data_IF_735672104790
#
_entry.id   IF_735672104790
#
_cell.length_a   1.000
_cell.length_b   1.000
_cell.length_c   1.000
_cell.angle_alpha   90.00
_cell.angle_beta   90.00
_cell.angle_gamma   90.00
#
_symmetry.space_group_name_H-M   'P 1'
#
loop_
_entity.id
_entity.type
_entity.pdbx_description
1 polymer ?
#
# COMPACT_ATOMS: atom_id res chain seq x y z
N UNK A 1 33.70 -45.92 -9.57
CA UNK A 1 33.14 -44.41 -8.55
C UNK A 1 32.91 -43.41 -9.45
N UNK A 2 34.17 -42.77 -10.47
CA UNK A 2 34.01 -41.66 -10.57
C UNK A 2 33.25 -41.18 -11.82
N UNK A 3 32.08 -41.65 -12.30
CA UNK A 3 31.38 -41.19 -12.96
C UNK A 3 30.28 -40.77 -12.09
N UNK A 4 29.56 -41.31 -10.90
CA UNK A 4 28.33 -41.15 -10.18
C UNK A 4 28.52 -39.68 -9.46
N UNK A 5 29.89 -39.42 -9.29
CA UNK A 5 30.32 -38.00 -9.09
C UNK A 5 30.04 -37.01 -9.57
N UNK A 6 30.30 -37.01 -10.93
CA UNK A 6 29.65 -35.66 -11.72
C UNK A 6 28.46 -35.73 -12.34
N UNK A 7 27.58 -37.08 -11.97
CA UNK A 7 26.44 -36.72 -12.84
C UNK A 7 25.56 -36.22 -11.16
N UNK A 8 26.03 -36.16 -9.90
CA UNK A 8 25.54 -35.69 -8.76
C UNK A 8 25.96 -34.33 -8.86
N UNK A 9 27.19 -33.60 -9.12
CA UNK A 9 27.23 -31.98 -9.33
C UNK A 9 26.65 -31.38 -9.91
N UNK A 10 26.53 -32.37 -11.01
CA UNK A 10 25.73 -31.50 -12.13
C UNK A 10 24.01 -31.28 -11.66
N UNK A 11 23.66 -32.52 -11.32
CA UNK A 11 21.96 -32.31 -10.76
C UNK A 11 22.07 -30.84 -9.63
N UNK A 12 23.06 -31.10 -8.64
CA UNK A 12 23.38 -29.58 -7.80
C UNK A 12 23.46 -28.40 -8.28
N UNK A 13 24.29 -28.45 -9.47
CA UNK A 13 23.87 -26.76 -10.43
C UNK A 13 22.81 -26.39 -10.88
N UNK A 14 22.02 -27.79 -11.80
CA UNK A 14 20.45 -28.00 -12.05
C UNK A 14 19.31 -27.44 -11.03
N UNK A 15 19.53 -27.75 -9.81
CA UNK A 15 18.84 -27.42 -8.78
C UNK A 15 18.60 -26.06 -8.19
N UNK A 16 20.22 -25.51 -7.90
CA UNK A 16 20.73 -24.28 -7.89
C UNK A 16 20.15 -23.51 -8.51
N UNK A 17 20.27 -23.15 -9.97
CA UNK A 17 20.25 -22.82 -10.98
C UNK A 17 18.45 -22.62 -10.64
N UNK A 18 17.95 -23.82 -10.80
CA UNK A 18 16.36 -23.50 -11.18
C UNK A 18 15.77 -22.64 -9.28
N UNK A 19 16.62 -22.56 -8.01
CA UNK A 19 15.70 -22.31 -7.29
C UNK A 19 16.41 -20.23 -7.56
N UNK A 20 17.35 -20.68 -8.20
CA UNK A 20 17.89 -18.97 -8.59
C UNK A 20 17.26 -18.14 -9.26
N UNK A 21 16.35 -18.79 -10.55
CA UNK A 21 15.26 -18.35 -11.40
C UNK A 21 14.15 -18.08 -10.53
N UNK A 22 13.79 -18.94 -9.59
CA UNK A 22 12.21 -19.00 -8.61
C UNK A 22 12.55 -18.01 -7.71
N UNK A 23 13.65 -17.82 -7.18
CA UNK A 23 14.32 -16.38 -6.28
C UNK A 23 14.43 -15.20 -6.89
N UNK A 24 14.27 -14.97 -7.89
CA UNK A 24 13.89 -13.47 -8.75
C UNK A 24 12.69 -12.77 -8.45
N UNK A 25 12.65 -12.78 -6.86
CA UNK A 25 11.59 -11.80 -6.74
C UNK A 25 11.41 -10.45 -7.58
N UNK A 26 10.46 -10.27 -8.45
CA UNK A 26 10.57 -9.44 -8.85
C UNK A 26 10.53 -8.07 -8.27
N UNK A 27 11.76 -7.15 -8.68
CA UNK A 27 12.12 -6.08 -7.76
C UNK A 27 10.60 -5.47 -8.60
N UNK A 28 9.72 -5.11 -8.43
CA UNK A 28 8.80 -3.93 -8.94
C UNK A 28 9.50 -2.86 -8.08
N UNK A 29 10.17 -1.99 -8.75
CA UNK A 29 10.24 -0.34 -8.86
C UNK A 29 9.28 0.17 -8.45
N UNK A 30 9.15 0.56 -7.12
CA UNK A 30 8.66 0.96 -6.08
C UNK A 30 7.57 2.06 -7.22
N UNK A 31 6.40 1.86 -7.67
CA UNK A 31 5.22 2.43 -8.60
C UNK A 31 5.45 3.79 -7.94
N UNK A 32 5.94 4.76 -8.29
CA UNK A 32 5.32 6.39 -8.04
C UNK A 32 3.89 6.58 -8.07
N UNK A 33 3.60 6.38 -6.58
CA UNK A 33 1.93 6.47 -7.19
C UNK A 33 1.68 7.96 -6.64
N UNK A 34 1.14 8.44 -8.18
CA UNK A 34 0.93 9.55 -8.43
C UNK A 34 -0.70 9.61 -7.60
N UNK A 35 -1.15 10.24 -6.89
CA UNK A 35 -2.63 10.45 -6.55
C UNK A 35 -3.10 12.07 -6.98
N UNK A 36 -4.25 12.22 -7.42
CA UNK A 36 -5.11 13.81 -7.73
C UNK A 36 -5.32 14.44 -6.12
N UNK A 37 -4.84 15.39 -6.20
CA UNK A 37 -5.20 16.03 -4.93
C UNK A 37 -6.44 17.51 -5.62
N UNK A 38 -7.64 17.40 -4.97
CA UNK A 38 -8.84 18.25 -5.71
C UNK A 38 -8.70 19.91 -4.73
N UNK A 39 -8.50 20.91 -6.07
CA UNK A 39 -9.03 21.97 -5.27
C UNK A 39 -10.20 21.95 -4.78
N UNK A 40 -10.40 23.10 -3.72
CA UNK A 40 -11.71 23.68 -3.36
C UNK A 40 -11.69 24.92 -3.22
N UNK A 41 -12.41 25.59 -2.96
CA UNK A 41 -12.43 27.29 -2.99
C UNK A 41 -12.89 27.61 -1.51
N UNK A 42 -11.78 28.29 -0.89
CA UNK A 42 -11.94 28.34 0.76
C UNK A 42 -13.08 28.82 1.49
N UNK A 43 -14.39 28.88 0.92
CA UNK A 43 -15.51 29.14 1.21
C UNK A 43 -16.33 27.56 1.58
N UNK A 44 -15.33 26.92 1.20
CA UNK A 44 -16.14 25.78 1.37
C UNK A 44 -16.57 24.79 2.78
N UNK A 45 -15.18 25.29 3.39
CA UNK A 45 -15.76 25.29 5.06
C UNK A 45 -15.18 23.94 5.61
N UNK A 46 -14.36 23.47 5.47
CA UNK A 46 -13.31 22.24 5.96
C UNK A 46 -13.38 22.32 7.23
N UNK A 47 -13.86 21.73 8.40
CA UNK A 47 -13.69 21.99 9.73
C UNK A 47 -12.84 21.13 10.19
N UNK A 48 -11.81 21.63 10.81
CA UNK A 48 -10.60 20.36 11.58
C UNK A 48 -10.96 19.88 12.52
N UNK A 49 -12.13 18.75 13.00
CA UNK A 49 -12.68 18.13 14.12
C UNK A 49 -13.00 17.02 14.16
N UNK A 50 -12.10 16.23 12.79
CA UNK A 50 -11.63 14.48 13.04
C UNK A 50 -12.94 14.00 12.16
N UNK A 51 -14.42 14.87 12.12
CA UNK A 51 -15.34 14.56 10.93
C UNK A 51 -15.12 14.80 9.47
N UNK A 52 -15.53 13.84 8.62
CA UNK A 52 -15.60 13.72 7.33
C UNK A 52 -16.96 13.40 6.85
N UNK A 53 -17.72 14.80 6.89
CA UNK A 53 -19.35 14.75 6.90
C UNK A 53 -19.54 16.13 5.96
N UNK A 54 -18.02 17.02 5.77
CA UNK A 54 -18.62 17.95 4.41
C UNK A 54 -18.88 17.49 2.97
N UNK A 55 -19.65 18.11 2.75
CA UNK A 55 -19.52 17.89 1.21
C UNK A 55 -18.45 17.80 0.42
N UNK A 56 -17.33 18.91 0.52
CA UNK A 56 -16.24 18.89 -0.35
C UNK A 56 -16.08 17.34 -0.30
N UNK A 57 -15.41 16.18 0.87
CA UNK A 57 -14.96 15.01 1.25
C UNK A 57 -15.89 14.04 -0.09
N UNK A 58 -16.70 14.52 -1.02
CA UNK A 58 -18.10 13.58 -1.45
C UNK A 58 -16.94 13.90 -3.66
N UNK A 59 -16.10 14.90 -3.46
CA UNK A 59 -15.38 15.33 -4.69
C UNK A 59 -14.12 14.74 -4.64
N UNK A 60 -14.06 13.72 -6.22
CA UNK A 60 -12.63 13.15 -6.46
C UNK A 60 -12.63 12.14 -5.59
N UNK A 61 -11.86 10.93 -5.79
CA UNK A 61 -11.56 9.64 -5.72
C UNK A 61 -10.84 9.10 -4.29
N UNK A 62 -11.50 8.16 -3.74
CA UNK A 62 -10.69 7.99 -2.16
C UNK A 62 -9.63 6.94 -2.90
N UNK A 63 -8.39 6.79 -2.36
CA UNK A 63 -6.72 6.19 -2.65
C UNK A 63 -7.29 5.24 -1.97
N UNK A 64 -7.06 4.01 -2.12
CA UNK A 64 -7.23 2.80 -1.60
C UNK A 64 -6.14 1.90 -1.96
N UNK A 65 -5.96 0.82 -1.92
CA UNK A 65 -4.98 -0.04 -2.20
C UNK A 65 -3.49 -0.36 -1.22
N UNK A 66 -3.95 0.36 -0.34
CA UNK A 66 -2.44 0.38 0.89
C UNK A 66 -1.94 -1.41 0.84
N UNK A 67 -0.65 -1.81 1.03
CA UNK A 67 0.28 -2.65 1.32
C UNK A 67 0.24 -2.76 3.02
N UNK A 68 0.55 -4.02 3.94
CA UNK A 68 0.84 -4.26 4.94
C UNK A 68 2.49 -4.16 5.10
N UNK A 69 3.53 -3.65 5.87
CA UNK A 69 4.13 -3.70 6.46
C UNK A 69 4.29 -4.88 7.43
N UNK A 70 3.52 -4.76 8.05
CA UNK A 70 3.29 -6.42 9.19
C UNK A 70 1.99 -7.35 9.69
N UNK A 71 1.70 -8.44 9.88
CA UNK A 71 3.17 -9.52 10.30
C UNK A 71 3.82 -9.69 8.41
N UNK A 72 3.19 -9.62 7.62
CA UNK A 72 3.74 -9.97 6.03
C UNK A 72 3.81 -8.70 5.31
N UNK A 73 5.17 -8.21 5.03
CA UNK A 73 5.26 -6.58 4.19
C UNK A 73 5.13 -6.96 2.98
N UNK A 74 4.58 -6.13 2.02
CA UNK A 74 3.85 -6.78 0.56
C UNK A 74 2.55 -6.63 0.82
N UNK A 75 2.13 -7.47 1.72
CA UNK A 75 0.54 -8.10 1.05
C UNK A 75 -0.51 -6.95 1.10
N UNK A 76 -1.20 -7.07 0.20
CA UNK A 76 -2.58 -6.17 0.68
C UNK A 76 -2.60 -6.27 2.16
N UNK A 77 -3.32 -4.40 2.34
CA UNK A 77 -3.60 -4.43 3.49
C UNK A 77 -4.84 -5.77 4.35
N UNK A 78 -4.45 -5.88 5.11
CA UNK A 78 -5.89 -6.67 5.85
C UNK A 78 -6.98 -6.05 6.66
N UNK A 79 -6.73 -4.96 6.95
CA UNK A 79 -7.79 -3.70 7.40
C UNK A 79 -7.52 -2.76 5.55
N UNK A 80 -8.98 -2.27 5.54
CA UNK A 80 -9.04 -1.37 4.42
C UNK A 80 -9.16 0.02 5.13
N UNK A 81 -8.10 0.86 4.15
CA UNK A 81 -7.69 2.19 4.56
C UNK A 81 -7.89 2.89 3.19
N UNK A 82 -8.30 3.95 3.23
CA UNK A 82 -8.76 5.15 2.32
C UNK A 82 -8.32 6.65 2.71
N UNK A 83 -7.38 7.10 1.85
CA UNK A 83 -7.47 8.63 1.98
C UNK A 83 -7.61 9.31 0.58
N UNK A 84 -7.60 10.53 0.87
CA UNK A 84 -8.29 11.70 0.06
C UNK A 84 -7.39 13.11 0.53
N UNK A 85 -6.83 14.01 -0.77
CA UNK A 85 -6.20 14.66 -0.47
C UNK A 85 -7.17 16.33 -1.52
N UNK A 86 -7.11 17.03 -0.18
CA UNK A 86 -7.90 18.39 -1.01
C UNK A 86 -6.87 19.56 -0.57
N UNK A 87 -7.23 20.46 -1.80
CA UNK A 87 -6.40 21.63 -1.28
C UNK A 87 -6.96 23.20 -1.58
N UNK A 88 -6.52 24.43 -1.14
CA UNK A 88 -7.08 25.46 -1.25
C UNK A 88 -5.83 26.25 -1.23
N UNK A 89 -6.01 27.54 -1.65
CA UNK A 89 -4.88 28.48 -2.06
C UNK A 89 -3.63 28.47 -0.93
N UNK A 90 -4.47 28.22 0.49
CA UNK A 90 -3.36 28.49 1.80
C UNK A 90 -3.00 26.82 2.88
N UNK A 91 -4.05 25.83 2.15
CA UNK A 91 -3.86 24.81 3.24
C UNK A 91 -4.22 23.12 1.99
N UNK A 92 -3.17 22.26 2.72
CA UNK A 92 -3.45 21.12 2.16
C UNK A 92 -4.29 20.22 3.03
N UNK A 93 -5.03 19.86 2.88
CA UNK A 93 -6.40 18.45 3.58
C UNK A 93 -5.91 17.41 3.23
N UNK A 94 -6.20 16.72 4.26
CA UNK A 94 -6.13 14.92 4.28
C UNK A 94 -6.75 14.55 4.72
N UNK A 95 -7.46 13.85 4.55
CA UNK A 95 -8.60 13.19 5.11
C UNK A 95 -8.29 11.54 4.97
N UNK A 96 -8.44 10.53 5.73
CA UNK A 96 -8.39 9.33 6.08
C UNK A 96 -9.40 8.47 6.83
N UNK A 97 -9.46 7.63 6.16
CA UNK A 97 -10.62 6.33 6.85
C UNK A 97 -9.91 4.77 6.70
N UNK A 98 -10.16 4.80 8.26
CA UNK A 98 -9.14 3.41 8.46
C UNK A 98 -10.46 2.46 9.22
N UNK A 99 -10.41 1.53 8.61
CA UNK A 99 -11.78 0.45 8.88
C UNK A 99 -11.17 -0.58 9.65
N UNK A 100 -11.57 -0.07 10.88
CA UNK A 100 -10.80 -1.40 12.31
C UNK A 100 -12.44 -2.60 12.08
N UNK A 101 -12.29 -3.74 12.14
CA UNK A 101 -13.98 -4.60 12.58
C UNK A 101 -13.64 -4.45 13.24
N UNK A 102 -12.82 -4.05 14.69
CA UNK A 102 -13.26 -4.61 15.91
C UNK A 102 -12.73 -3.09 16.64
N UNK A 103 -13.10 -1.92 16.27
CA UNK A 103 -12.85 -0.84 16.81
C UNK A 103 -13.05 -0.25 18.26
N UNK A 104 -13.57 -1.01 19.28
CA UNK A 104 -13.56 -1.10 20.60
C UNK A 104 -12.68 -1.74 21.22
N UNK A 105 -11.84 -2.15 20.29
CA UNK A 105 -10.22 -2.91 21.07
C UNK A 105 -9.50 -1.60 20.56
N UNK A 106 -9.63 -0.48 20.11
CA UNK A 106 -8.29 0.53 20.24
C UNK A 106 -8.36 0.88 21.04
N UNK A 107 -6.71 1.15 21.79
CA UNK A 107 -6.47 1.72 22.85
C UNK A 107 -5.48 3.32 22.58
N UNK A 108 -6.03 3.79 23.64
CA UNK A 108 -4.86 4.97 23.36
C UNK A 108 -3.63 5.14 23.99
#
# INVERSE_FOLDING_TARGET
>A
MKGMRKNALTICLVIIGIHALLAQENNNVRQNRVVEAIYISQNTGVHLDGRLDEKVWEKGVWQSDFTQHAPHDGKPASCKTQFKVLYDDEYLYIGARAYDPNPSEIKA
#
